data_IF_369313192970
#
_entry.id   IF_369313192970
#
_cell.length_a   1.000
_cell.length_b   1.000
_cell.length_c   1.000
_cell.angle_alpha   90.00
_cell.angle_beta   90.00
_cell.angle_gamma   90.00
#
_symmetry.space_group_name_H-M   'P 1'
#
loop_
_entity.id
_entity.type
_entity.pdbx_description
1 polymer ?
#
# COMPACT_ATOMS: atom_id res chain seq x y z
N UNK A 1 32.15 18.84 21.00
CA UNK A 1 32.18 17.87 19.65
C UNK A 1 31.40 16.96 20.00
N UNK A 2 30.34 17.17 20.25
CA UNK A 2 28.92 15.70 20.28
C UNK A 2 28.17 15.79 19.58
N UNK A 3 28.22 15.66 18.08
CA UNK A 3 27.01 15.29 17.62
C UNK A 3 26.83 13.79 17.59
N UNK A 4 25.60 13.40 18.18
CA UNK A 4 25.57 11.72 18.42
C UNK A 4 25.67 10.76 17.12
N UNK A 5 26.80 9.73 17.24
CA UNK A 5 26.54 8.74 15.72
C UNK A 5 25.13 8.93 15.33
N UNK A 6 25.37 9.04 14.11
CA UNK A 6 23.75 9.29 13.15
C UNK A 6 23.32 8.21 12.87
N UNK A 7 21.92 8.23 13.71
CA UNK A 7 21.02 6.84 13.42
C UNK A 7 20.41 7.26 11.68
N UNK A 8 20.83 6.14 10.92
CA UNK A 8 20.73 6.25 9.67
C UNK A 8 19.28 5.79 9.48
N UNK A 9 17.97 6.45 8.94
CA UNK A 9 16.42 6.38 9.26
C UNK A 9 16.02 6.61 8.05
N UNK A 10 15.23 5.83 7.53
CA UNK A 10 14.61 5.92 5.82
C UNK A 10 13.69 6.57 6.20
N UNK A 11 13.02 7.03 5.55
CA UNK A 11 11.49 7.95 5.13
C UNK A 11 10.73 6.59 5.33
N UNK A 12 9.67 6.89 5.32
CA UNK A 12 8.03 6.45 5.86
C UNK A 12 8.63 5.18 4.02
N UNK A 13 8.01 4.19 3.87
CA UNK A 13 7.91 3.66 2.78
C UNK A 13 9.42 2.98 2.30
N UNK A 14 10.49 2.96 3.41
CA UNK A 14 11.50 2.72 2.89
C UNK A 14 12.15 1.71 4.30
N UNK A 15 13.29 1.01 3.81
CA UNK A 15 13.62 -0.12 4.78
C UNK A 15 15.17 -0.16 4.31
N UNK A 16 15.73 -0.09 5.89
CA UNK A 16 17.39 0.34 5.96
C UNK A 16 18.04 -0.83 5.79
N UNK A 17 18.66 -0.93 3.91
CA UNK A 17 19.23 -2.24 3.76
C UNK A 17 21.05 -2.64 4.85
N UNK A 18 21.46 -3.50 4.95
CA UNK A 18 23.19 -3.24 5.76
C UNK A 18 23.71 -2.79 4.65
N UNK A 19 24.01 -2.14 3.74
CA UNK A 19 24.83 -1.42 2.93
C UNK A 19 24.68 0.00 2.96
N UNK A 20 23.48 0.11 4.05
CA UNK A 20 22.86 1.82 4.09
C UNK A 20 21.91 2.10 3.25
N UNK A 21 21.71 1.85 2.20
CA UNK A 21 20.96 2.23 1.43
C UNK A 21 19.72 1.95 1.69
N UNK A 22 18.64 3.07 1.28
CA UNK A 22 16.92 2.79 2.01
C UNK A 22 16.83 2.27 0.34
N UNK A 23 15.96 1.26 0.77
CA UNK A 23 15.21 0.44 -0.35
C UNK A 23 13.76 0.47 -0.14
N UNK A 24 12.93 0.75 -1.21
CA UNK A 24 11.92 0.74 -1.29
C UNK A 24 10.96 -0.18 -0.90
N UNK A 25 9.94 -0.42 0.01
CA UNK A 25 9.23 -1.49 0.87
C UNK A 25 8.29 -1.69 0.06
N UNK A 26 8.07 -3.03 -1.13
CA UNK A 26 7.01 -3.36 -2.01
C UNK A 26 5.68 -4.01 -0.77
N UNK A 27 4.87 -3.09 -0.57
CA UNK A 27 4.06 -3.22 0.29
C UNK A 27 2.87 -4.66 -0.41
N UNK A 28 2.60 -4.10 -1.74
CA UNK A 28 1.88 -5.60 -2.05
C UNK A 28 2.62 -6.76 -2.14
N UNK A 29 3.68 -7.07 -1.60
CA UNK A 29 4.17 -8.24 -1.31
C UNK A 29 4.33 -8.56 0.48
N UNK A 30 3.47 -7.62 0.88
CA UNK A 30 3.89 -7.70 2.38
C UNK A 30 2.12 -8.68 2.67
N UNK A 31 2.54 -8.89 3.93
CA UNK A 31 1.44 -9.93 4.59
C UNK A 31 1.30 -8.59 6.11
N UNK A 32 -0.15 -8.62 6.67
CA UNK A 32 -1.49 -8.67 5.51
C UNK A 32 -1.29 -7.87 4.66
N UNK A 33 -2.14 -8.42 3.54
CA UNK A 33 -2.58 -7.34 2.16
C UNK A 33 -2.93 -6.08 2.89
N UNK A 34 -2.36 -4.77 1.84
CA UNK A 34 -2.54 -3.33 2.57
C UNK A 34 -3.79 -3.07 1.70
N UNK A 35 -4.18 -3.53 0.77
CA UNK A 35 -5.25 -2.91 0.20
C UNK A 35 -6.76 -3.88 0.06
N UNK A 36 -7.98 -2.88 0.25
CA UNK A 36 -9.10 -3.88 0.50
C UNK A 36 -9.51 -5.19 -0.28
N UNK A 37 -10.53 -5.79 -0.07
CA UNK A 37 -10.89 -7.12 -0.27
C UNK A 37 -11.27 -6.82 -1.83
N UNK A 38 -11.00 -7.59 -2.55
CA UNK A 38 -11.05 -7.09 -4.57
C UNK A 38 -10.37 -5.75 -5.10
N UNK A 39 -9.70 -5.42 -4.07
CA UNK A 39 -8.86 -4.32 -5.11
C UNK A 39 -7.85 -4.52 -5.28
N UNK A 40 -6.81 -3.89 -6.66
CA UNK A 40 -5.26 -4.81 -6.52
C UNK A 40 -4.52 -3.55 -6.18
N UNK A 41 -3.29 -4.11 -5.98
CA UNK A 41 -2.06 -3.41 -5.06
C UNK A 41 -0.83 -3.31 -6.46
N UNK A 42 -0.52 -1.76 -6.26
CA UNK A 42 0.17 -1.70 -7.32
C UNK A 42 1.37 -1.02 -6.44
N UNK A 43 2.82 -1.13 -6.28
CA UNK A 43 3.55 -0.67 -5.59
C UNK A 43 4.39 0.33 -6.69
N UNK A 44 4.45 1.60 -5.54
CA UNK A 44 5.07 2.79 -6.08
C UNK A 44 6.60 3.26 -5.34
N UNK A 45 6.98 3.97 -6.11
CA UNK A 45 8.19 4.69 -4.89
C UNK A 45 8.09 5.23 -4.03
N UNK A 46 8.47 4.73 -2.71
CA UNK A 46 7.81 5.26 -0.98
C UNK A 46 6.77 5.05 -1.10
N UNK A 47 5.66 4.84 -1.36
CA UNK A 47 4.60 3.81 -1.19
C UNK A 47 3.44 3.01 -2.03
N UNK A 48 2.29 2.94 -1.94
CA UNK A 48 1.58 2.14 -2.94
C UNK A 48 -0.05 2.96 -3.27
N UNK A 49 -0.18 2.24 -4.51
CA UNK A 49 -1.55 2.73 -4.50
C UNK A 49 -2.61 0.86 -4.43
N UNK A 50 -3.87 1.16 -4.40
CA UNK A 50 -4.96 0.09 -4.76
C UNK A 50 -5.77 0.73 -5.36
N UNK A 51 -6.24 -0.04 -6.45
CA UNK A 51 -7.18 0.41 -7.28
C UNK A 51 -8.04 -0.62 -7.63
N UNK A 52 -9.45 -0.08 -7.84
CA UNK A 52 -10.56 -0.84 -8.36
C UNK A 52 -10.56 -1.82 -9.67
N UNK A 53 -10.34 -3.05 -10.38
CA UNK A 53 -10.50 -3.50 -11.37
C UNK A 53 -11.51 -2.71 -12.63
N UNK A 54 -11.36 -2.98 -13.46
CA UNK A 54 -12.66 -2.19 -14.52
C UNK A 54 -13.83 -3.05 -14.42
N UNK A 55 -15.08 -2.48 -14.16
CA UNK A 55 -16.11 -2.75 -13.45
C UNK A 55 -16.55 -3.08 -12.55
N UNK A 56 -15.61 -2.52 -11.39
CA UNK A 56 -15.84 -2.45 -10.02
C UNK A 56 -15.79 -0.96 -9.84
N UNK A 57 -15.96 -0.42 -8.31
CA UNK A 57 -16.26 0.66 -7.76
C UNK A 57 -16.31 -0.43 -6.03
N UNK A 58 -16.09 1.38 -5.56
CA UNK A 58 -15.70 1.31 -3.94
C UNK A 58 -14.45 1.91 -3.02
N UNK A 59 -14.06 1.45 -2.01
CA UNK A 59 -12.75 2.15 -1.15
C UNK A 59 -12.00 1.08 -1.52
N UNK A 60 -10.54 1.53 -2.22
CA UNK A 60 -9.95 0.10 -2.45
C UNK A 60 -8.61 0.32 -1.72
N UNK A 61 -8.51 1.34 -0.05
CA UNK A 61 -7.66 1.27 0.43
C UNK A 61 -8.12 0.37 2.42
N UNK A 62 -9.65 0.21 1.47
CA UNK A 62 -10.60 -0.09 2.92
C UNK A 62 -11.68 -0.65 3.01
N UNK A 63 -12.60 -0.29 2.37
CA UNK A 63 -13.68 -1.48 2.06
C UNK A 63 -13.83 -2.34 1.23
N UNK A 64 -12.86 -2.04 0.11
CA UNK A 64 -12.55 -2.88 -1.35
C UNK A 64 -13.16 -2.38 -2.52
N UNK A 65 -13.41 -3.30 -3.42
CA UNK A 65 -14.04 -3.32 -4.38
C UNK A 65 -15.04 -4.15 -5.05
N UNK A 66 -16.35 -3.45 -5.19
CA UNK A 66 -17.27 -4.65 -5.57
C UNK A 66 -18.29 -3.94 -6.79
N UNK A 67 -18.39 -5.17 -7.85
CA UNK A 67 -19.05 -5.28 -8.91
C UNK A 67 -20.43 -4.83 -8.28
N UNK A 68 -20.94 -3.47 -9.09
CA UNK A 68 -21.86 -3.13 -8.95
C UNK A 68 -22.73 -3.83 -10.82
N UNK A 69 -23.58 -5.21 -9.78
CA UNK A 69 -24.25 -5.97 -10.49
C UNK A 69 -25.65 -5.46 -10.04
N UNK A 70 -26.10 -4.80 -10.55
CA UNK A 70 -27.75 -4.17 -10.87
C UNK A 70 -28.38 -4.73 -8.96
N UNK A 71 -27.49 -4.10 -8.30
CA UNK A 71 -28.17 -4.40 -6.62
C UNK A 71 -29.44 -3.24 -6.34
N UNK A 72 -30.72 -3.40 -6.95
CA UNK A 72 -31.60 -2.62 -5.75
C UNK A 72 -31.83 -3.06 -4.63
N UNK A 73 -31.46 -2.36 -3.59
CA UNK A 73 -31.75 -2.88 -2.24
C UNK A 73 -33.30 -2.69 -2.48
N UNK A 74 -34.05 -3.83 -1.97
CA UNK A 74 -35.24 -3.84 -1.27
C UNK A 74 -35.17 -3.76 0.33
N UNK A 75 -35.19 -2.70 0.75
CA UNK A 75 -35.56 -2.71 2.47
C UNK A 75 -36.84 -3.63 2.87
#
# INVERSE_FOLDING_TARGET
>A
AEYPAGICVCPKGYVLMSNGICRDINECEQSPFPCGTGAQCFNTIGSYQCRCPPGTNGEPFRSGCQRREGYCRSD
#
